data_IF_940488203594
#
_entry.id   IF_940488203594
#
_cell.length_a   1.000
_cell.length_b   1.000
_cell.length_c   1.000
_cell.angle_alpha   90.00
_cell.angle_beta   90.00
_cell.angle_gamma   90.00
#
_symmetry.space_group_name_H-M   'P 1'
#
loop_
_entity.id
_entity.type
_entity.pdbx_description
1 polymer ?
#
# COMPACT_ATOMS: atom_id res chain seq x y z
N UNK A 1 -58.91 19.01 -6.15
CA UNK A 1 -58.89 17.84 -5.04
C UNK A 1 -57.29 17.04 -5.54
N UNK A 2 -56.60 17.01 -4.56
CA UNK A 2 -55.34 16.63 -4.27
C UNK A 2 -55.09 15.25 -4.47
N UNK A 3 -53.86 14.15 -5.17
CA UNK A 3 -53.87 13.16 -4.83
C UNK A 3 -52.18 13.09 -4.98
N UNK A 4 -51.84 13.33 -4.18
CA UNK A 4 -50.33 13.15 -3.22
C UNK A 4 -50.82 11.44 -3.25
N UNK A 5 -49.42 10.90 -3.50
CA UNK A 5 -48.14 10.74 -2.57
C UNK A 5 -47.00 10.04 -3.50
N UNK A 6 -45.96 10.30 -2.93
CA UNK A 6 -44.70 9.38 -3.99
C UNK A 6 -44.38 8.45 -2.05
N UNK A 7 -44.41 7.24 -2.30
CA UNK A 7 -44.35 6.19 -1.45
C UNK A 7 -42.73 5.25 -2.00
N UNK A 8 -41.99 5.17 -1.67
CA UNK A 8 -40.37 4.63 -1.43
C UNK A 8 -40.39 3.94 -0.87
N UNK A 9 -41.01 2.70 -0.92
CA UNK A 9 -40.64 1.43 -0.32
C UNK A 9 -39.64 0.24 -0.15
N UNK A 10 -38.78 0.88 0.69
CA UNK A 10 -37.74 -0.38 1.23
C UNK A 10 -38.23 -1.57 1.49
N UNK A 11 -38.46 -2.18 0.46
CA UNK A 11 -38.40 -3.55 0.09
C UNK A 11 -36.98 -4.32 0.61
N UNK A 12 -36.64 -4.65 1.66
CA UNK A 12 -35.52 -5.33 2.26
C UNK A 12 -35.40 -6.81 1.42
N UNK A 13 -35.44 -6.55 0.52
CA UNK A 13 -35.41 -8.42 -0.19
C UNK A 13 -33.62 -8.81 0.35
N UNK A 14 -34.08 -9.56 1.15
CA UNK A 14 -32.39 -10.89 0.93
C UNK A 14 -32.30 -11.56 0.21
N UNK A 15 -31.12 -11.34 -0.38
CA UNK A 15 -30.75 -12.00 -1.74
C UNK A 15 -31.08 -13.57 -1.45
N UNK A 16 -31.52 -13.99 -2.78
CA UNK A 16 -31.31 -15.71 -3.06
C UNK A 16 -30.19 -16.18 -2.31
N UNK A 17 -29.73 -17.41 -1.34
CA UNK A 17 -29.09 -18.14 -1.29
C UNK A 17 -28.45 -18.92 -2.62
N UNK A 18 -27.28 -18.71 -3.10
CA UNK A 18 -26.58 -18.83 -4.81
C UNK A 18 -26.05 -17.39 -5.18
N UNK A 19 -25.91 -16.56 -4.88
CA UNK A 19 -25.44 -15.64 -5.41
C UNK A 19 -23.78 -14.81 -4.36
N UNK A 20 -22.72 -15.43 -4.65
CA UNK A 20 -21.75 -14.64 -3.69
C UNK A 20 -22.00 -13.15 -4.71
N UNK A 21 -22.08 -12.23 -3.43
CA UNK A 21 -22.53 -11.18 -4.32
C UNK A 21 -20.94 -10.05 -4.22
N UNK A 22 -19.81 -10.13 -5.00
CA UNK A 22 -18.65 -9.58 -5.48
C UNK A 22 -18.79 -8.52 -4.95
N UNK A 23 -18.24 -7.79 -3.61
CA UNK A 23 -18.41 -6.02 -3.59
C UNK A 23 -17.42 -5.64 -3.80
N UNK A 24 -17.19 -4.66 -4.50
CA UNK A 24 -16.33 -3.13 -5.01
C UNK A 24 -14.54 -3.39 -3.91
N UNK A 25 -15.03 -3.37 -2.37
CA UNK A 25 -13.85 -3.94 -1.68
C UNK A 25 -12.98 -5.42 -1.79
N UNK A 26 -13.80 -6.38 -2.35
CA UNK A 26 -13.16 -7.59 -2.70
C UNK A 26 -12.56 -7.35 -4.50
N UNK A 27 -13.00 -6.62 -5.18
CA UNK A 27 -12.54 -6.06 -6.51
C UNK A 27 -11.05 -5.07 -6.23
N UNK A 28 -10.98 -4.14 -5.52
CA UNK A 28 -10.34 -3.82 -5.11
C UNK A 28 -8.90 -4.60 -4.54
N UNK A 29 -9.41 -5.45 -3.41
CA UNK A 29 -8.52 -6.06 -2.88
C UNK A 29 -8.02 -7.25 -3.92
N UNK A 30 -8.41 -7.66 -4.75
CA UNK A 30 -8.17 -8.62 -6.09
C UNK A 30 -7.39 -7.73 -6.73
N UNK A 31 -7.36 -6.46 -7.19
CA UNK A 31 -6.47 -6.03 -7.91
C UNK A 31 -5.31 -5.53 -7.33
N UNK A 32 -5.31 -5.11 -5.91
CA UNK A 32 -4.05 -4.72 -5.41
C UNK A 32 -3.48 -5.98 -4.88
N UNK A 33 -3.75 -7.09 -4.98
CA UNK A 33 -3.13 -8.26 -5.40
C UNK A 33 -2.34 -8.36 -6.57
N UNK A 34 -2.95 -8.29 -7.53
CA UNK A 34 -2.72 -8.74 -9.06
C UNK A 34 -1.47 -8.00 -9.49
N UNK A 35 -1.53 -6.52 -8.83
CA UNK A 35 -0.86 -5.02 -9.13
C UNK A 35 -0.08 -4.74 -8.63
N UNK A 36 0.24 -5.66 -7.27
CA UNK A 36 1.19 -5.26 -6.24
C UNK A 36 2.72 -5.08 -6.89
N UNK A 37 3.39 -4.45 -7.03
CA UNK A 37 4.98 -4.66 -7.62
C UNK A 37 5.59 -5.05 -6.16
N UNK A 38 5.74 -6.35 -6.22
CA UNK A 38 6.30 -7.54 -5.54
C UNK A 38 7.57 -6.69 -4.67
N UNK A 39 8.44 -5.80 -5.54
CA UNK A 39 10.07 -5.12 -4.78
C UNK A 39 9.40 -4.28 -3.49
N UNK A 40 8.35 -3.86 -3.68
CA UNK A 40 7.94 -2.87 -3.04
C UNK A 40 7.29 -3.20 -1.48
N UNK A 41 6.82 -4.56 -2.25
CA UNK A 41 6.17 -5.71 -0.06
C UNK A 41 7.17 -5.87 -0.01
N UNK A 42 8.27 -6.29 -0.26
CA UNK A 42 9.82 -6.86 0.29
C UNK A 42 10.25 -5.32 1.06
N UNK A 43 10.20 -4.80 0.17
CA UNK A 43 11.15 -3.15 1.24
C UNK A 43 10.20 -2.76 2.30
N UNK A 44 8.97 -2.60 2.20
CA UNK A 44 7.83 -2.62 2.72
C UNK A 44 7.79 -3.75 4.05
N UNK A 45 7.89 -4.79 4.71
CA UNK A 45 7.71 -5.70 5.02
C UNK A 45 9.46 -6.37 5.90
N UNK A 46 10.41 -5.80 5.41
CA UNK A 46 12.04 -6.04 5.98
C UNK A 46 12.08 -5.31 7.06
N UNK A 47 13.11 -5.89 7.90
CA UNK A 47 13.77 -5.34 9.22
C UNK A 47 13.87 -4.73 9.39
N UNK A 48 13.79 -3.67 10.33
CA UNK A 48 14.43 -2.30 10.91
C UNK A 48 15.71 -1.76 10.55
N UNK A 49 16.52 -2.88 10.42
CA UNK A 49 17.75 -2.47 10.08
C UNK A 49 17.95 -2.09 8.39
N UNK A 50 16.92 -3.01 7.61
CA UNK A 50 17.16 -2.97 6.50
C UNK A 50 16.45 -2.22 5.73
N UNK A 51 15.53 -1.37 6.65
CA UNK A 51 15.14 0.25 6.02
C UNK A 51 15.41 1.11 6.33
N UNK A 52 16.47 0.95 7.51
CA UNK A 52 17.24 2.36 7.69
C UNK A 52 18.86 2.05 6.38
N UNK A 53 19.41 1.04 6.08
CA UNK A 53 20.00 1.01 5.36
C UNK A 53 19.75 1.14 4.02
N UNK A 54 18.10 0.74 3.46
CA UNK A 54 18.07 1.16 2.44
C UNK A 54 17.79 2.72 2.36
N UNK A 55 17.12 3.08 3.40
CA UNK A 55 17.04 4.71 3.37
C UNK A 55 18.90 5.56 3.14
N UNK A 56 19.64 5.06 3.88
CA UNK A 56 20.79 5.42 3.58
C UNK A 56 21.04 5.58 2.41
N UNK A 57 20.86 4.78 1.60
CA UNK A 57 21.09 4.11 -0.06
C UNK A 57 20.73 5.11 -0.62
N UNK A 58 19.46 5.55 -0.33
CA UNK A 58 18.47 6.11 -0.96
C UNK A 58 19.66 7.95 -1.06
N UNK A 59 19.20 8.53 0.48
CA UNK A 59 19.75 9.43 0.81
C UNK A 59 21.42 9.82 -0.13
N UNK A 60 22.66 8.70 -0.53
CA UNK A 60 23.43 8.75 -0.86
C UNK A 60 23.53 9.27 -2.62
N UNK A 61 22.40 8.31 -2.72
CA UNK A 61 22.04 7.98 -3.99
C UNK A 61 21.49 9.72 -4.48
N UNK A 62 21.02 10.47 -3.79
CA UNK A 62 20.06 11.90 -3.58
C UNK A 62 21.26 12.97 -3.88
N UNK A 63 22.33 12.46 -2.71
CA UNK A 63 23.29 13.80 -2.58
C UNK A 63 24.36 13.58 -3.46
N UNK A 64 24.72 12.00 -4.16
CA UNK A 64 25.60 12.58 -5.12
C UNK A 64 25.59 12.38 -6.38
N UNK A 65 24.40 11.53 -6.43
CA UNK A 65 24.01 11.32 -8.06
C UNK A 65 24.56 10.15 -8.49
N UNK A 66 25.14 8.94 -7.42
CA UNK A 66 25.83 7.64 -7.77
C UNK A 66 24.88 6.60 -7.62
N UNK A 67 24.86 5.71 -8.94
CA UNK A 67 24.13 4.42 -8.80
C UNK A 67 24.36 3.55 -8.22
N UNK A 68 25.42 3.73 -7.79
CA UNK A 68 26.59 2.46 -6.99
C UNK A 68 27.62 3.29 -6.03
N UNK A 69 27.28 2.49 -4.73
CA UNK A 69 28.27 2.89 -3.87
C UNK A 69 28.99 1.76 -2.92
N UNK A 70 29.65 1.97 -1.92
CA UNK A 70 30.41 1.26 -0.89
C UNK A 70 30.08 1.43 0.32
N UNK A 71 29.71 -0.14 0.71
CA UNK A 71 29.01 -0.42 2.39
C UNK A 71 29.61 0.61 3.30
N UNK A 72 30.93 0.63 3.15
CA UNK A 72 31.15 1.38 4.24
C UNK A 72 30.63 2.85 4.36
N UNK A 73 30.92 3.56 3.02
CA UNK A 73 30.02 4.95 3.08
C UNK A 73 28.63 4.85 3.49
N UNK A 74 27.81 3.76 3.39
CA UNK A 74 26.37 3.74 3.44
C UNK A 74 26.42 3.25 4.94
N UNK A 75 27.32 2.51 5.40
CA UNK A 75 27.45 2.37 7.24
C UNK A 75 27.65 3.60 7.61
N UNK A 76 28.40 4.52 7.20
CA UNK A 76 28.60 5.89 8.15
C UNK A 76 27.08 6.80 8.24
N UNK A 77 26.46 6.62 7.05
CA UNK A 77 25.04 7.32 6.62
C UNK A 77 23.93 6.40 7.92
N UNK A 78 24.10 5.25 7.73
CA UNK A 78 22.98 4.50 8.47
C UNK A 78 23.16 4.40 9.79
N UNK A 79 24.68 4.76 10.51
CA UNK A 79 24.66 5.01 11.82
C UNK A 79 24.07 6.26 12.20
N UNK A 80 24.06 7.64 11.46
CA UNK A 80 24.00 9.33 11.51
C UNK A 80 22.02 8.75 11.60
N UNK A 81 21.31 8.29 10.93
CA UNK A 81 20.49 7.71 10.61
C UNK A 81 19.73 7.06 12.20
N UNK A 82 20.40 6.31 12.07
CA UNK A 82 19.41 5.44 13.38
C UNK A 82 19.39 6.52 15.06
N UNK A 83 20.28 7.32 14.90
CA UNK A 83 20.52 8.74 15.90
C UNK A 83 19.66 10.16 16.09
N UNK A 84 18.83 9.89 14.97
CA UNK A 84 17.98 10.75 14.65
C UNK A 84 16.29 10.00 15.18
#
# INVERSE_FOLDING_TARGET
MLKTKREMSEDGNMPPAGKSLVGMAEVEAAIQEMFQAPHIQVMKTSSRLSKIFLTAMVYELYKTGMGETTFEKIATHSCETTLR
#
